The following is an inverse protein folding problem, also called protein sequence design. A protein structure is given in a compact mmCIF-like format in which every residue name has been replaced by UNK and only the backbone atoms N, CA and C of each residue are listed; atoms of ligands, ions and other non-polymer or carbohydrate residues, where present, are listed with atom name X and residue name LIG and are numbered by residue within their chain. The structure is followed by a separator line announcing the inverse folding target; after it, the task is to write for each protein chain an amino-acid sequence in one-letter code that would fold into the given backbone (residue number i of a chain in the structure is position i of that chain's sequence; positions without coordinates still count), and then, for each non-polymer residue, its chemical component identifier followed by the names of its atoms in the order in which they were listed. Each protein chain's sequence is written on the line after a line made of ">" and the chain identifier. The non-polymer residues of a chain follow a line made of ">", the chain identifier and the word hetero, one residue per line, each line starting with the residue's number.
data_IF_303328506044
#
_entry.id   IF_303328506044
#
_cell.length_a   1.000
_cell.length_b   1.000
_cell.length_c   1.000
_cell.angle_alpha   90.00
_cell.angle_beta   90.00
_cell.angle_gamma   90.00
#
_symmetry.space_group_name_H-M   'P 1'
#
loop_
_entity.id
_entity.type
_entity.pdbx_description
1 polymer ?
#
# COMPACT_ATOMS: atom_id res chain seq x y z
N UNK A 1 10.64 9.47 14.52
CA UNK A 1 9.79 9.91 13.83
C UNK A 1 10.02 11.48 13.32
N UNK A 2 9.64 12.28 14.33
CA UNK A 2 9.97 13.53 14.94
C UNK A 2 11.22 14.10 14.60
N UNK A 3 12.29 13.48 15.09
CA UNK A 3 14.08 13.82 14.74
C UNK A 3 14.27 13.84 13.09
N UNK A 4 13.59 12.73 12.42
CA UNK A 4 13.95 12.19 11.43
C UNK A 4 13.02 12.91 10.83
N UNK A 5 12.17 13.54 10.66
CA UNK A 5 11.26 14.82 10.25
C UNK A 5 12.02 16.00 10.20
N UNK A 6 12.36 16.33 11.02
CA UNK A 6 13.34 17.36 11.28
C UNK A 6 14.88 16.97 10.66
N UNK A 7 15.28 16.49 10.61
CA UNK A 7 16.02 16.50 9.79
C UNK A 7 15.78 16.66 8.01
N UNK A 8 15.35 16.68 8.14
CA UNK A 8 14.75 16.67 6.31
C UNK A 8 14.30 18.28 6.20
N UNK A 9 13.13 18.72 7.34
CA UNK A 9 13.35 20.17 7.66
C UNK A 9 14.57 20.88 7.49
N UNK A 10 15.11 20.97 8.73
CA UNK A 10 16.67 21.05 8.32
C UNK A 10 17.48 21.46 6.53
N UNK A 11 17.62 20.15 6.19
CA UNK A 11 17.65 19.65 5.00
C UNK A 11 16.73 21.21 4.08
N UNK A 12 15.92 21.15 4.13
CA UNK A 12 15.11 21.88 3.09
C UNK A 12 15.46 23.26 3.73
N UNK A 13 15.64 23.74 4.75
CA UNK A 13 15.84 25.41 5.33
C UNK A 13 17.43 25.48 5.13
N UNK A 14 18.25 24.49 4.83
CA UNK A 14 19.38 25.21 4.32
C UNK A 14 19.40 25.47 2.79
N UNK A 15 18.31 24.63 2.32
CA UNK A 15 18.91 25.01 0.76
C UNK A 15 17.77 26.41 0.39
N UNK A 16 16.71 26.25 1.21
CA UNK A 16 15.59 27.24 0.94
C UNK A 16 16.32 28.74 1.05
N UNK A 17 17.16 28.55 2.40
CA UNK A 17 17.93 29.52 2.45
C UNK A 17 19.09 30.37 1.12
N UNK A 18 19.72 29.68 0.73
CA UNK A 18 20.67 29.52 -0.30
C UNK A 18 20.06 29.84 -1.35
N UNK A 19 18.69 29.51 -1.43
CA UNK A 19 17.80 30.26 -2.75
C UNK A 19 17.29 31.76 -2.76
N UNK A 20 17.02 31.74 -1.25
CA UNK A 20 16.45 33.26 -1.07
C UNK A 20 17.24 34.48 -0.89
N UNK A 21 18.84 33.76 -0.54
CA UNK A 21 19.66 34.82 -0.55
C UNK A 21 20.35 35.00 -1.88
N UNK A 22 19.91 34.41 -2.77
CA UNK A 22 19.84 34.43 -4.08
C UNK A 22 18.59 35.04 -5.04
N UNK A 23 17.52 35.09 -4.31
CA UNK A 23 16.34 35.85 -4.99
C UNK A 23 15.48 35.28 -6.17
N UNK A 24 16.05 33.42 -5.56
CA UNK A 24 15.24 32.40 -6.36
C UNK A 24 14.22 31.87 -5.71
N UNK A 25 13.23 31.05 -6.49
CA UNK A 25 12.52 30.40 -5.31
C UNK A 25 13.16 28.76 -5.93
N UNK A 26 13.00 27.64 -5.16
CA UNK A 26 13.67 26.50 -5.67
C UNK A 26 12.58 26.14 -5.93
N UNK A 27 12.74 25.23 -7.14
CA UNK A 27 11.70 24.07 -7.45
C UNK A 27 12.68 22.72 -7.82
N UNK A 28 11.86 21.74 -6.90
CA UNK A 28 12.47 20.47 -7.18
C UNK A 28 10.74 19.62 -6.51
N UNK A 29 11.35 18.41 -6.83
CA UNK A 29 10.23 17.26 -6.92
C UNK A 29 10.01 16.60 -5.30
N UNK A 30 8.95 17.17 -4.66
CA UNK A 30 8.89 16.89 -3.01
C UNK A 30 8.29 15.39 -2.90
N UNK A 31 7.64 14.56 -4.40
CA UNK A 31 7.53 13.64 -3.94
C UNK A 31 8.31 12.18 -3.57
N UNK A 32 9.52 11.84 -4.36
CA UNK A 32 10.60 11.19 -3.73
C UNK A 32 11.18 11.96 -2.72
N UNK A 33 11.36 12.67 -1.83
CA UNK A 33 11.44 13.02 -0.62
C UNK A 33 10.84 12.85 0.74
N UNK A 34 9.35 12.57 0.13
CA UNK A 34 8.50 12.68 0.95
C UNK A 34 8.61 11.07 0.87
N UNK A 35 8.77 10.56 -0.05
CA UNK A 35 9.12 9.20 -0.24
C UNK A 35 10.21 8.61 0.94
N UNK A 36 11.66 9.11 0.43
CA UNK A 36 12.66 9.18 1.34
C UNK A 36 11.85 9.27 2.80
N UNK A 37 11.55 10.27 3.10
CA UNK A 37 11.11 10.91 4.75
C UNK A 37 10.02 9.56 4.91
N UNK A 38 8.97 9.15 4.44
CA UNK A 38 8.51 8.11 4.73
C UNK A 38 8.85 6.63 4.99
N UNK A 39 9.83 6.25 4.41
CA UNK A 39 10.66 4.89 4.10
C UNK A 39 11.56 4.78 5.70
N UNK A 40 12.06 5.88 5.63
CA UNK A 40 13.09 6.34 7.17
C UNK A 40 12.35 6.43 8.22
N UNK A 41 11.12 7.06 7.88
CA UNK A 41 10.25 6.74 9.39
C UNK A 41 9.63 5.25 9.93
N UNK A 42 9.18 4.76 8.63
CA UNK A 42 8.47 3.22 8.52
C UNK A 42 9.74 2.07 9.16
N UNK A 43 10.95 2.39 8.58
CA UNK A 43 12.31 1.54 8.61
C UNK A 43 12.80 1.51 10.28
N UNK A 44 12.83 2.95 10.85
CA UNK A 44 12.91 3.30 12.15
C UNK A 44 12.48 2.67 13.05
N UNK A 45 10.86 2.81 12.95
CA UNK A 45 9.93 1.95 13.70
C UNK A 45 9.90 1.10 14.00
N UNK A 46 10.05 0.23 12.77
CA UNK A 46 10.21 -1.48 12.46
C UNK A 46 11.31 -2.13 12.72
N UNK A 47 12.06 -1.28 12.51
CA UNK A 47 13.77 -2.21 12.34
C UNK A 47 14.76 -1.18 13.68
N UNK A 48 14.55 -0.11 13.60
CA UNK A 48 15.16 0.51 14.83
C UNK A 48 16.53 1.31 14.08
N UNK A 49 16.45 1.18 12.43
CA UNK A 49 17.32 1.52 11.74
C UNK A 49 17.27 2.69 10.76
N UNK A 50 17.67 4.00 10.29
CA UNK A 50 17.96 5.01 9.49
C UNK A 50 18.68 4.48 8.06
N UNK A 51 17.65 4.52 7.07
CA UNK A 51 17.95 3.44 5.63
C UNK A 51 18.64 4.97 5.12
N UNK A 52 18.54 6.05 5.11
CA UNK A 52 18.83 6.84 4.44
C UNK A 52 20.45 7.07 4.67
N UNK A 53 20.84 6.78 5.93
CA UNK A 53 22.09 7.02 6.47
C UNK A 53 23.15 5.53 5.48
N UNK A 54 22.26 4.70 4.63
CA UNK A 54 22.85 3.96 3.75
C UNK A 54 22.45 4.11 2.18
N UNK A 55 22.79 4.83 1.63
CA UNK A 55 22.46 5.11 0.02
C UNK A 55 22.32 3.35 -0.60
N UNK A 56 23.14 2.46 -0.51
CA UNK A 56 22.57 1.19 -1.16
C UNK A 56 21.75 0.58 -0.56
N UNK A 57 21.16 0.40 0.90
CA UNK A 57 19.59 0.05 1.07
C UNK A 57 18.79 0.71 1.24
N UNK A 58 19.13 1.88 1.42
CA UNK A 58 17.93 2.57 0.25
C UNK A 58 17.42 2.81 -0.72
N UNK A 59 18.36 2.67 -2.29
CA UNK A 59 18.27 2.10 -3.30
C UNK A 59 17.45 0.65 -3.61
N UNK A 60 17.69 -0.35 -2.76
CA UNK A 60 17.14 -1.74 -2.85
C UNK A 60 15.77 -1.60 -2.19
N UNK A 61 15.53 -0.78 -1.46
CA UNK A 61 14.15 -0.59 -0.40
C UNK A 61 13.45 -0.07 -1.32
N UNK A 62 13.84 0.51 -1.98
CA UNK A 62 13.09 1.79 -2.77
C UNK A 62 12.77 0.91 -4.03
N UNK A 63 13.91 0.26 -4.65
CA UNK A 63 13.69 -0.11 -6.19
C UNK A 63 12.36 -1.75 -5.70
N UNK A 64 13.03 -2.23 -5.01
CA UNK A 64 12.13 -3.67 -4.39
C UNK A 64 10.30 -2.64 -4.34
N UNK A 65 10.39 -1.55 -3.62
CA UNK A 65 8.84 -1.01 -3.41
C UNK A 65 8.60 -0.90 -4.89
N UNK A 66 8.97 0.17 -5.48
CA UNK A 66 8.82 0.38 -7.10
C UNK A 66 8.30 -0.43 -7.68
N UNK A 67 9.04 -1.89 -8.45
CA UNK A 67 9.32 -2.82 -9.05
C UNK A 67 7.82 -3.62 -8.62
N UNK A 68 7.61 -3.93 -7.16
CA UNK A 68 6.53 -4.38 -6.38
C UNK A 68 5.14 -3.88 -6.63
N UNK A 69 5.35 -2.12 -6.94
CA UNK A 69 3.87 -1.92 -7.72
C UNK A 69 3.55 -2.09 -9.12
N UNK A 70 4.89 -1.75 -9.92
CA UNK A 70 4.18 -2.18 -10.90
C UNK A 70 4.08 -3.45 -11.25
N UNK A 71 4.43 -4.84 -10.50
CA UNK A 71 4.06 -5.76 -11.27
C UNK A 71 3.17 -5.97 -10.45
N UNK A 72 2.11 -5.51 -9.23
CA UNK A 72 0.84 -5.63 -9.08
C UNK A 72 0.00 -4.77 -10.05
N UNK A 73 0.58 -3.40 -10.42
CA UNK A 73 -0.28 -2.87 -11.30
C UNK A 73 -0.72 -4.06 -12.47
N UNK A 74 0.54 -4.13 -13.17
CA UNK A 74 0.67 -5.03 -14.71
C UNK A 74 -0.67 -6.44 -14.34
N UNK A 75 -0.14 -6.99 -13.37
CA UNK A 75 -0.62 -8.10 -12.97
C UNK A 75 -2.49 -8.05 -12.44
N UNK A 76 -2.61 -6.87 -11.95
CA UNK A 76 -4.18 -6.89 -11.94
C UNK A 76 -4.86 -7.11 -13.56
N UNK A 77 -4.10 -6.91 -14.30
CA UNK A 77 -5.20 -6.92 -15.61
C UNK A 77 -4.50 -7.57 -16.83
N UNK A 78 -3.24 -8.48 -16.21
CA UNK A 78 -2.92 -9.28 -17.54
C UNK A 78 -3.22 -10.14 -17.41
N UNK A 79 -4.44 -10.85 -18.76
CA UNK A 79 -4.33 -12.36 -18.59
C UNK A 79 -3.67 -13.07 -18.61
N UNK A 80 -1.99 -13.29 -19.26
CA UNK A 80 -1.24 -13.87 -18.84
C UNK A 80 -1.01 -14.30 -17.47
N UNK A 81 -1.04 -13.59 -16.38
CA UNK A 81 -0.51 -14.27 -15.04
C UNK A 81 -2.39 -15.13 -14.68
N UNK A 82 -3.13 -14.62 -15.83
CA UNK A 82 -4.54 -15.98 -15.30
C UNK A 82 -4.23 -17.19 -15.71
N UNK A 83 -3.25 -17.25 -16.66
CA UNK A 83 -2.72 -18.54 -17.45
C UNK A 83 -1.75 -19.14 -16.94
N UNK A 84 -2.20 -20.46 -16.39
CA UNK A 84 -0.46 -20.77 -15.36
C UNK A 84 0.54 -20.99 -15.77
N UNK A 85 0.24 -21.65 -17.27
CA UNK A 85 1.68 -21.89 -18.06
C UNK A 85 2.41 -20.86 -18.78
N UNK A 86 1.67 -19.50 -18.89
CA UNK A 86 2.50 -18.33 -19.25
C UNK A 86 3.07 -17.71 -18.23
N UNK A 87 2.51 -17.50 -17.16
CA UNK A 87 3.05 -17.60 -15.57
C UNK A 87 4.01 -17.99 -15.30
N UNK A 88 4.14 -19.62 -15.55
CA UNK A 88 5.85 -19.96 -15.36
C UNK A 88 6.70 -20.08 -16.55
N UNK A 89 6.50 -19.15 -17.56
CA UNK A 89 7.57 -18.69 -18.60
C UNK A 89 8.82 -17.57 -18.05
N UNK A 90 10.03 -17.54 -17.62
CA UNK A 90 10.93 -16.87 -17.39
C UNK A 90 11.08 -15.41 -18.19
N UNK A 91 10.19 -14.47 -18.68
CA UNK A 91 10.49 -13.22 -19.06
C UNK A 91 11.31 -12.61 -18.48
N UNK A 92 11.84 -11.81 -18.89
CA UNK A 92 12.67 -10.94 -18.90
C UNK A 92 12.36 -10.26 -17.73
N UNK A 93 10.76 -9.13 -17.93
CA UNK A 93 10.26 -8.79 -17.23
C UNK A 93 10.06 -9.17 -15.60
N UNK A 94 9.70 -10.23 -15.56
CA UNK A 94 9.61 -11.60 -14.52
C UNK A 94 10.64 -11.81 -13.76
N UNK A 95 12.47 -11.94 -14.41
CA UNK A 95 13.15 -12.19 -13.92
C UNK A 95 13.88 -10.62 -13.17
N UNK A 96 13.68 -9.59 -13.44
CA UNK A 96 14.17 -8.20 -13.11
C UNK A 96 13.65 -7.78 -11.77
N UNK A 97 12.22 -8.75 -11.58
CA UNK A 97 11.42 -8.40 -10.39
C UNK A 97 11.51 -9.53 -9.29
N UNK A 98 11.54 -10.12 -9.80
CA UNK A 98 12.01 -11.41 -8.97
C UNK A 98 13.13 -11.30 -8.14
N UNK A 99 13.90 -10.90 -8.92
CA UNK A 99 15.78 -10.35 -8.42
C UNK A 99 15.12 -9.10 -7.28
N UNK A 100 14.85 -8.30 -7.65
CA UNK A 100 14.50 -7.26 -6.63
C UNK A 100 13.89 -7.81 -6.07
N UNK A 101 12.81 -8.57 -5.10
CA UNK A 101 12.46 -9.11 -4.33
C UNK A 101 13.06 -9.89 -3.16
N UNK A 102 13.89 -10.88 -4.14
CA UNK A 102 14.91 -11.38 -3.62
C UNK A 102 15.94 -10.45 -2.80
N UNK A 103 16.39 -9.75 -3.70
CA UNK A 103 17.57 -8.67 -2.60
C UNK A 103 16.26 -8.06 -1.64
N UNK A 104 15.30 -7.79 -1.74
CA UNK A 104 14.84 -7.25 -0.63
C UNK A 104 14.52 -8.27 0.68
N UNK A 105 14.10 -9.49 0.20
CA UNK A 105 14.28 -10.40 1.51
C UNK A 105 15.33 -10.61 1.68
N UNK A 106 16.14 -10.68 1.08
CA UNK A 106 17.79 -11.42 1.80
C UNK A 106 18.06 -10.19 2.37
N UNK A 107 17.96 -8.76 2.50
CA UNK A 107 17.97 -7.25 3.45
C UNK A 107 17.30 -7.46 4.54
N UNK A 108 16.07 -7.45 4.33
CA UNK A 108 14.85 -7.74 5.70
C UNK A 108 15.74 -9.13 6.74
N UNK A 109 16.26 -10.30 5.73
CA UNK A 109 16.83 -11.68 6.61
C UNK A 109 17.93 -10.87 7.26
N UNK A 110 19.33 -10.20 6.75
CA UNK A 110 20.05 -9.86 7.49
C UNK A 110 20.03 -8.88 8.29
N UNK A 111 18.40 -8.00 8.32
CA UNK A 111 18.75 -7.02 9.71
C UNK A 111 18.35 -8.32 10.73
N UNK A 112 17.14 -8.73 10.36
CA UNK A 112 16.23 -9.74 11.77
C UNK A 112 17.83 -10.82 12.14
N UNK A 113 18.47 -11.34 11.26
CA UNK A 113 19.66 -11.87 11.84
C UNK A 113 20.59 -11.29 12.80
N UNK A 114 21.36 -10.34 12.45
CA UNK A 114 22.16 -9.22 13.05
C UNK A 114 21.48 -8.70 14.02
N UNK A 115 19.63 -8.90 14.22
CA UNK A 115 19.24 -8.33 15.82
C UNK A 115 19.58 -9.46 16.35
N UNK A 116 19.04 -10.54 16.48
CA UNK A 116 19.10 -12.02 17.01
C UNK A 116 20.76 -12.56 17.27
N UNK A 117 21.47 -12.00 16.54
CA UNK A 117 23.05 -12.35 16.96
C UNK A 117 23.11 -11.00 18.21
N UNK A 118 22.67 -10.25 18.43
CA UNK A 118 23.01 -9.16 19.08
C UNK A 118 24.27 -8.38 18.65
N UNK A 119 24.43 -8.08 17.29
CA UNK A 119 24.83 -7.28 16.77
C UNK A 119 24.65 -6.26 16.24
N UNK A 120 23.27 -6.03 15.95
CA UNK A 120 23.05 -4.46 16.34
C UNK A 120 21.74 -4.27 17.20
N UNK A 121 21.64 -3.37 17.93
CA UNK A 121 20.53 -3.00 19.13
C UNK A 121 19.82 -1.87 18.72
N UNK A 122 18.57 -1.68 18.90
CA UNK A 122 17.73 -0.61 19.27
C UNK A 122 18.11 0.50 20.28
N UNK A 123 17.68 1.83 19.74
CA UNK A 123 17.98 2.91 20.83
C UNK A 123 16.62 2.48 22.08
N UNK A 124 15.68 2.25 21.32
CA UNK A 124 14.52 2.15 22.05
C UNK A 124 13.23 0.90 21.19
N UNK A 125 12.95 0.37 22.35
CA UNK A 125 12.19 -0.76 22.09
C UNK A 125 11.48 -0.94 20.38
N UNK A 126 11.73 -1.36 19.32
CA UNK A 126 10.88 -1.62 18.34
C UNK A 126 10.10 -2.66 17.93
N UNK A 127 9.74 -2.58 16.95
CA UNK A 127 8.55 -3.67 16.78
C UNK A 127 9.41 -4.67 16.45
N UNK A 128 10.74 -5.40 15.70
CA UNK A 128 11.37 -6.04 15.81
C UNK A 128 11.54 -6.81 17.20
N UNK A 129 12.03 -5.75 17.89
CA UNK A 129 12.49 -6.17 19.37
C UNK A 129 11.11 -6.83 19.74
N UNK A 130 9.97 -6.10 19.91
CA UNK A 130 8.82 -7.16 20.08
C UNK A 130 8.60 -8.13 19.84
N UNK A 131 8.49 -8.70 18.13
CA UNK A 131 8.62 -9.80 17.97
C UNK A 131 9.55 -11.06 18.15
N UNK A 132 10.77 -10.78 18.20
CA UNK A 132 11.85 -11.66 18.96
C UNK A 132 11.52 -11.95 20.09
N UNK A 133 11.16 -11.07 20.90
CA UNK A 133 10.78 -11.33 22.19
C UNK A 133 9.34 -11.78 22.75
N UNK A 134 8.56 -11.68 21.65
CA UNK A 134 6.87 -13.07 21.42
C UNK A 134 7.97 -14.32 21.00
N UNK A 135 8.71 -14.54 20.06
CA UNK A 135 9.49 -15.77 19.71
C UNK A 135 10.24 -16.38 20.92
N UNK A 136 10.32 -15.86 21.79
CA UNK A 136 10.96 -16.57 23.34
C UNK A 136 10.21 -16.69 24.36
N UNK A 137 8.87 -16.32 24.22
CA UNK A 137 8.02 -16.43 25.08
C UNK A 137 7.59 -18.35 25.75
N UNK A 138 7.89 -18.61 26.70
CA UNK A 138 7.24 -19.93 27.12
C UNK A 138 5.68 -20.30 27.21
N UNK A 139 5.12 -19.97 25.74
CA UNK A 139 3.43 -19.95 25.19
C UNK A 139 3.34 -21.24 24.24
N UNK A 140 2.40 -21.83 24.21
CA UNK A 140 1.65 -22.45 23.08
C UNK A 140 1.68 -22.25 21.67
N UNK A 141 2.15 -20.58 21.25
CA UNK A 141 2.11 -19.80 20.32
C UNK A 141 2.84 -18.89 20.12
N UNK A 142 4.22 -19.83 20.27
CA UNK A 142 5.52 -18.58 20.15
C UNK A 142 5.69 -18.51 18.71
N UNK A 143 5.89 -17.20 18.19
CA UNK A 143 6.15 -17.10 16.45
C UNK A 143 7.58 -18.09 15.95
N UNK A 144 7.81 -18.83 15.32
CA UNK A 144 8.76 -19.22 14.75
C UNK A 144 9.76 -18.37 14.04
N UNK A 145 11.28 -18.49 14.06
CA UNK A 145 12.37 -17.46 13.00
C UNK A 145 11.44 -17.36 12.04
N UNK A 146 10.90 -17.77 11.00
CA UNK A 146 10.61 -17.52 9.62
C UNK A 146 9.41 -17.11 9.70
N UNK A 147 8.41 -16.95 10.73
CA UNK A 147 7.31 -16.12 11.15
C UNK A 147 7.99 -14.51 11.35
N UNK A 148 8.91 -14.75 12.38
CA UNK A 148 9.35 -13.50 12.90
C UNK A 148 9.71 -12.56 11.24
N UNK A 149 10.67 -13.28 10.48
CA UNK A 149 10.64 -13.06 8.96
C UNK A 149 9.41 -12.61 8.22
N UNK A 150 8.58 -13.26 8.37
CA UNK A 150 7.56 -12.80 6.86
C UNK A 150 6.88 -11.65 7.79
N UNK A 151 6.77 -11.46 8.99
CA UNK A 151 6.25 -10.32 9.75
C UNK A 151 6.81 -8.98 9.56
N UNK A 152 8.32 -8.75 9.39
CA UNK A 152 9.62 -8.17 9.52
C UNK A 152 9.30 -7.70 7.55
N UNK A 153 9.02 -9.30 7.08
CA UNK A 153 8.83 -8.62 5.70
C UNK A 153 7.42 -7.64 5.43
N UNK A 154 6.44 -8.26 5.83
CA UNK A 154 5.20 -7.56 5.60
C UNK A 154 4.93 -5.94 6.29
N UNK A 155 5.81 -5.98 7.10
CA UNK A 155 5.74 -4.66 7.83
C UNK A 155 6.32 -3.56 7.33
N UNK A 156 7.62 -4.29 5.89
CA UNK A 156 8.11 -3.42 4.89
C UNK A 156 7.42 -2.95 3.54
N UNK A 157 6.16 -4.17 3.76
CA UNK A 157 5.39 -4.05 2.56
C UNK A 157 4.65 -2.86 3.06
N UNK A 158 4.02 -2.44 3.86
CA UNK A 158 3.25 -1.51 4.84
C UNK A 158 3.79 0.45 3.89
N UNK A 159 5.12 0.03 3.91
CA UNK A 159 5.66 1.53 4.09
C UNK A 159 5.65 2.23 2.33
N UNK A 160 5.03 1.02 1.74
CA UNK A 160 4.43 1.25 0.19
C UNK A 160 2.77 2.03 0.59
N UNK A 161 1.97 1.75 0.87
CA UNK A 161 1.06 2.18 1.50
C UNK A 161 0.86 3.24 1.94
N UNK A 162 1.68 3.67 2.64
CA UNK A 162 2.41 5.01 3.67
C UNK A 162 2.26 5.94 3.11
N UNK A 163 3.39 5.87 2.09
CA UNK A 163 4.00 6.69 0.72
C UNK A 163 2.80 7.52 -0.13
N UNK A 164 2.42 5.92 -0.58
CA UNK A 164 1.31 6.61 -1.31
C UNK A 164 -0.06 7.27 -0.72
N UNK A 165 -0.05 7.04 0.89
CA UNK A 165 -0.98 7.92 1.58
C UNK A 165 -0.93 9.38 1.93
N UNK A 166 0.38 9.90 1.73
CA UNK A 166 0.50 11.30 1.90
C UNK A 166 0.79 12.32 0.60
N UNK A 167 1.67 11.70 -0.35
CA UNK A 167 1.79 12.53 -1.23
C UNK A 167 0.64 12.84 -1.96
N UNK A 168 -0.55 12.74 -2.12
CA UNK A 168 -2.12 13.37 -2.53
C UNK A 168 -2.43 14.48 -1.66
N UNK A 169 -2.10 13.78 -0.26
CA UNK A 169 -2.66 14.94 0.88
C UNK A 169 -2.03 16.37 0.64
N UNK A 170 -0.52 16.28 0.48
CA UNK A 170 0.33 17.39 0.44
C UNK A 170 -0.08 18.17 -0.71
N UNK A 171 -0.16 17.78 -2.21
CA UNK A 171 -0.82 17.88 -3.05
C UNK A 171 -1.85 18.59 -2.98
N UNK A 172 -3.44 17.83 -2.73
CA UNK A 172 -4.30 18.58 -2.41
C UNK A 172 -4.43 19.97 -1.13
N UNK A 173 -3.74 20.10 -0.22
CA UNK A 173 -3.24 20.91 0.85
C UNK A 173 -2.60 21.91 -0.16
N UNK A 174 -1.82 21.95 -0.70
CA UNK A 174 -0.75 22.81 -1.63
C UNK A 174 -1.83 23.64 -3.03
N UNK A 175 -2.90 22.81 -3.14
CA UNK A 175 -3.57 23.40 -4.47
C UNK A 175 -5.01 23.81 -3.53
N UNK A 176 -5.39 24.38 -2.38
CA UNK A 176 -6.29 24.57 -1.52
C UNK A 176 -5.64 25.36 -0.84
N UNK A 177 -5.72 26.67 -1.02
CA UNK A 177 -5.12 28.13 -0.53
C UNK A 177 -6.08 28.27 1.04
N UNK A 178 -7.76 27.80 0.99
CA UNK A 178 -8.37 27.90 2.34
C UNK A 178 -8.37 27.14 2.99
N UNK A 179 -7.90 25.53 2.72
CA UNK A 179 -7.33 24.46 3.17
C UNK A 179 -5.76 24.79 4.15
N UNK A 180 -4.86 25.04 3.06
CA UNK A 180 -3.58 25.78 3.58
C UNK A 180 -3.57 26.61 4.54
N UNK A 181 -4.34 27.19 4.64
CA UNK A 181 -4.15 28.56 5.54
C UNK A 181 -4.48 28.28 6.86
N UNK A 182 -5.53 27.33 7.38
CA UNK A 182 -6.50 26.66 8.43
C UNK A 182 -5.86 25.93 9.35
N UNK A 183 -4.95 24.95 8.22
CA UNK A 183 -3.66 24.10 9.02
C UNK A 183 -2.88 25.01 9.42
N UNK A 184 -2.16 26.11 8.51
CA UNK A 184 -1.03 26.56 9.18
C UNK A 184 -1.73 27.43 10.59
N UNK A 185 -2.85 28.22 11.07
CA UNK A 185 -3.81 28.14 11.75
C UNK A 185 -3.88 27.67 13.00
N UNK A 186 -3.96 26.15 12.82
CA UNK A 186 -4.17 25.36 13.32
C UNK A 186 -2.40 24.70 14.36
N UNK A 187 -1.72 24.48 13.51
CA UNK A 187 -0.70 24.37 13.78
C UNK A 187 0.02 25.69 14.62
N UNK A 188 0.05 26.66 13.91
CA UNK A 188 0.66 28.09 15.25
C UNK A 188 -0.05 27.84 15.96
N UNK A 189 -1.32 28.12 16.20
CA UNK A 189 -2.09 28.03 17.36
C UNK A 189 -1.43 26.65 18.70
N UNK A 190 -1.27 25.42 18.20
CA UNK A 190 -0.63 23.86 19.15
C UNK A 190 0.21 23.79 18.98
N UNK A 191 1.42 24.23 18.05
CA UNK A 191 2.62 24.28 18.16
C UNK A 191 3.11 25.92 17.85
N UNK A 192 3.36 26.55 19.48
CA UNK A 192 4.00 27.64 19.44
C UNK A 192 5.47 27.44 19.25
N UNK A 193 6.64 28.49 18.78
CA UNK A 193 7.68 28.28 18.08
C UNK A 193 8.49 27.20 19.27
N UNK A 194 8.15 27.01 20.41
CA UNK A 194 9.52 26.10 21.11
C UNK A 194 8.88 25.13 21.64
N UNK A 195 7.85 24.63 21.03
CA UNK A 195 6.84 23.72 21.29
C UNK A 195 7.39 22.66 21.03
N UNK A 196 7.50 21.37 21.53
CA UNK A 196 8.13 20.11 21.24
C UNK A 196 6.29 19.14 20.42
N UNK A 197 6.76 18.91 18.97
CA UNK A 197 5.74 17.65 18.98
C UNK A 197 5.83 16.56 19.95
N UNK A 198 4.68 15.93 20.53
CA UNK A 198 4.93 15.21 21.95
C UNK A 198 3.61 14.44 20.78
N UNK A 199 3.46 13.11 21.70
CA UNK A 199 1.86 12.10 21.51
C UNK A 199 1.02 12.97 22.21
N UNK A 200 0.92 13.79 23.21
CA UNK A 200 -0.21 14.97 24.10
C UNK A 200 -0.60 16.27 22.99
N UNK A 201 0.39 16.39 22.25
CA UNK A 201 -0.16 17.79 21.26
C UNK A 201 -0.28 17.16 19.75
N UNK A 202 -0.23 15.98 19.10
CA UNK A 202 -0.77 15.62 18.11
C UNK A 202 -2.53 15.29 18.39
N UNK A 203 -2.96 15.28 19.10
CA UNK A 203 -4.05 14.92 18.90
C UNK A 203 -5.35 16.09 18.80
N UNK A 204 -4.24 17.67 18.95
CA UNK A 204 -4.95 18.80 19.23
C UNK A 204 -4.84 18.80 17.66
N UNK A 205 -4.02 18.77 16.86
CA UNK A 205 -4.21 19.01 15.16
C UNK A 205 -5.68 18.21 14.74
N UNK A 206 -6.70 18.37 15.01
CA UNK A 206 -7.73 18.26 14.92
C UNK A 206 -8.61 18.45 13.17
N UNK A 207 -7.80 19.32 12.73
CA UNK A 207 -8.67 20.22 11.54
C UNK A 207 -7.48 19.31 10.38
N UNK A 208 -5.94 19.23 10.70
CA UNK A 208 -5.08 18.53 9.94
C UNK A 208 -5.40 17.22 10.04
N UNK A 209 -5.71 16.13 11.34
CA UNK A 209 -6.82 15.17 10.86
C UNK A 209 -7.45 15.09 9.85
N UNK A 210 -8.43 15.81 9.91
CA UNK A 210 -10.17 16.17 8.50
C UNK A 210 -9.29 15.87 7.39
N UNK A 211 -8.36 17.12 7.16
CA UNK A 211 -7.74 17.31 5.59
C UNK A 211 -6.74 15.70 5.31
N UNK A 212 -6.54 15.16 6.15
CA UNK A 212 -5.48 14.05 6.02
C UNK A 212 -6.65 13.15 5.96
N UNK A 213 -7.49 12.82 6.36
CA UNK A 213 -8.94 11.59 6.63
C UNK A 213 -9.20 12.21 5.11
N UNK A 214 -10.27 13.52 4.50
CA UNK A 214 -10.23 13.57 3.47
C UNK A 214 -9.57 13.27 1.91
N UNK A 215 -8.42 13.30 2.31
CA UNK A 215 -7.43 13.12 1.38
C UNK A 215 -7.13 11.31 0.83
N UNK A 216 -7.29 10.77 2.07
CA UNK A 216 -7.11 8.99 2.16
C UNK A 216 -8.91 8.70 1.33
N UNK A 217 -9.79 9.66 1.80
CA UNK A 217 -11.15 9.28 0.92
C UNK A 217 -11.24 9.67 -0.59
N UNK A 218 -10.49 10.73 -1.20
CA UNK A 218 -10.27 10.73 -1.81
C UNK A 218 -9.34 9.57 -3.25
N UNK A 219 -7.99 9.82 -2.45
CA UNK A 219 -7.21 9.27 -2.52
C UNK A 219 -6.61 7.79 -2.03
N UNK A 220 -7.79 6.81 -2.10
CA UNK A 220 -7.32 5.53 -1.45
C UNK A 220 -6.13 4.44 -2.00
N UNK A 221 -5.14 4.82 -1.17
CA UNK A 221 -3.87 4.03 -1.53
C UNK A 221 -4.59 2.37 -2.09
N UNK A 222 -4.86 1.78 -0.96
CA UNK A 222 -6.45 0.50 -1.39
C UNK A 222 -7.11 -0.11 -1.87
N UNK A 223 -7.22 0.40 -3.14
CA UNK A 223 -8.88 0.56 -3.62
C UNK A 223 -9.69 -0.68 -3.51
N UNK A 224 -9.30 -2.31 -3.31
CA UNK A 224 -10.16 -2.86 -3.35
C UNK A 224 -9.20 -4.15 -2.73
N UNK A 225 -10.39 -5.00 -1.87
CA UNK A 225 -9.95 -5.82 -0.91
C UNK A 225 -10.84 -7.09 -1.78
N UNK A 226 -10.14 -8.10 -1.98
CA UNK A 226 -10.96 -9.48 -1.95
C UNK A 226 -11.29 -9.99 -1.14
N UNK A 227 -11.81 -11.04 -0.86
CA UNK A 227 -12.72 -11.99 -0.01
C UNK A 227 -13.13 -13.21 -0.59
N UNK A 228 -12.60 -14.24 -0.35
CA UNK A 228 -12.77 -15.62 -0.39
C UNK A 228 -13.80 -15.92 0.61
N UNK A 229 -15.03 -16.74 0.00
CA UNK A 229 -16.15 -17.28 1.14
C UNK A 229 -15.80 -18.23 1.48
N UNK A 230 -15.30 -18.58 3.26
CA UNK A 230 -14.67 -19.60 3.43
C UNK A 230 -15.67 -20.75 3.83
N UNK A 231 -17.02 -20.72 3.48
CA UNK A 231 -17.77 -21.50 3.24
C UNK A 231 -19.12 -21.45 2.34
N UNK A 232 -19.93 -22.04 1.86
CA UNK A 232 -20.78 -21.51 0.46
C UNK A 232 -21.50 -21.39 1.52
N UNK A 233 -21.72 -20.14 0.76
CA UNK A 233 -22.62 -18.87 1.44
C UNK A 233 -23.20 -18.09 0.23
N UNK A 234 -25.00 -19.16 -0.06
CA UNK A 234 -25.41 -18.69 -1.07
C UNK A 234 -25.63 -16.86 -0.72
N UNK A 235 -25.65 -16.32 -1.46
CA UNK A 235 -26.08 -15.21 -1.65
C UNK A 235 -27.92 -14.90 -2.04
N UNK A 236 -28.39 -15.27 -0.55
CA UNK A 236 -29.90 -15.57 -0.75
C UNK A 236 -30.67 -15.05 -1.70
N UNK A 237 -30.25 -13.84 -1.73
CA UNK A 237 -31.23 -12.47 -2.80
C UNK A 237 -31.05 -12.94 -4.02
N UNK A 238 -29.78 -13.33 -4.46
CA UNK A 238 -29.46 -13.48 -5.60
C UNK A 238 -30.00 -14.74 -6.42
N UNK A 239 -29.91 -15.79 -5.55
CA UNK A 239 -30.39 -17.27 -5.61
C UNK A 239 -32.19 -16.76 -5.73
N UNK A 240 -32.58 -16.31 -4.88
CA UNK A 240 -34.19 -15.86 -4.99
C UNK A 240 -34.91 -14.97 -6.50
N UNK A 241 -34.04 -13.78 -6.49
CA UNK A 241 -34.19 -13.50 -7.44
C UNK A 241 -34.19 -14.46 -9.18
N UNK A 242 -33.00 -15.03 -9.13
CA UNK A 242 -33.23 -16.08 -10.21
C UNK A 242 -34.43 -17.24 -10.19
N UNK A 243 -34.24 -17.23 -8.77
CA UNK A 243 -35.89 -18.61 -8.82
C UNK A 243 -36.69 -18.34 -9.55
N UNK A 244 -36.93 -16.91 -8.46
CA UNK A 244 -38.44 -15.89 -9.10
C UNK A 244 -37.98 -15.68 -10.61
N UNK A 245 -37.26 -15.11 -11.11
CA UNK A 245 -36.99 -14.91 -12.15
C UNK A 245 -37.42 -16.33 -13.46
N UNK A 246 -36.55 -16.70 -13.15
CA UNK A 246 -36.56 -18.18 -14.31
C UNK A 246 -37.89 -18.50 -13.90
N UNK A 247 -38.73 -19.17 -12.60
CA UNK A 247 -39.81 -19.61 -12.08
C UNK A 247 -41.23 -18.87 -13.56
N UNK A 248 -41.41 -17.71 -13.48
CA UNK A 248 -41.82 -16.56 -14.17
C UNK A 248 -41.88 -16.89 -16.01
N UNK A 249 -40.46 -16.40 -16.35
CA UNK A 249 -40.27 -16.58 -17.46
C UNK A 249 -40.59 -18.16 -17.93
N UNK A 250 -39.71 -19.01 -17.46
CA UNK A 250 -39.67 -20.77 -18.28
C UNK A 250 -41.34 -21.10 -17.97
N UNK A 251 -42.41 -20.42 -17.23
CA UNK A 251 -43.47 -20.59 -17.36
C UNK A 251 -44.36 -20.22 -18.41
N UNK A 252 -43.92 -18.89 -19.04
CA UNK A 252 -44.81 -18.35 -20.45
C UNK A 252 -44.07 -18.78 -21.41
N UNK A 253 -42.59 -18.94 -21.42
CA UNK A 253 -41.56 -19.43 -22.17
C UNK A 253 -40.81 -20.67 -22.53
N UNK A 254 -40.78 -20.80 -23.90
CA UNK A 254 -39.66 -21.98 -24.30
C UNK A 254 -38.20 -21.40 -24.79
N UNK A 255 -37.37 -21.37 -24.51
CA UNK A 255 -36.12 -21.04 -24.87
C UNK A 255 -35.37 -22.22 -25.47
N UNK A 256 -35.03 -21.61 -27.22
CA UNK A 256 -33.72 -22.70 -27.85
C UNK A 256 -32.52 -21.80 -28.17
N UNK A 257 -31.32 -22.31 -28.34
CA UNK A 257 -30.13 -21.89 -28.63
C UNK A 257 -30.31 -21.85 -29.89
N UNK A 258 -29.93 -20.40 -30.11
CA UNK A 258 -29.28 -20.42 -32.00
C UNK A 258 -28.16 -21.46 -32.20
N UNK A 259 -28.57 -21.78 -34.05
CA UNK A 259 -27.69 -22.76 -34.11
C UNK A 259 -26.35 -22.10 -34.34
N UNK A 260 -24.82 -22.75 -33.76
CA UNK A 260 -23.44 -22.32 -33.18
C UNK A 260 -23.37 -21.79 -32.28
N UNK A 261 -24.21 -20.56 -31.45
CA UNK A 261 -24.32 -20.19 -30.41
C UNK A 261 -23.15 -20.72 -28.88
N UNK A 262 -22.46 -19.92 -29.28
CA UNK A 262 -21.40 -20.26 -27.87
C UNK A 262 -21.38 -19.45 -26.45
N UNK A 263 -21.33 -19.71 -25.53
CA UNK A 263 -20.70 -19.46 -24.40
C UNK A 263 -19.50 -18.93 -24.33
N UNK A 264 -19.02 -18.14 -24.86
CA UNK A 264 -17.70 -17.62 -24.79
C UNK A 264 -17.23 -16.42 -23.21
N UNK A 265 -17.00 -16.65 -22.33
CA UNK A 265 -16.68 -15.72 -21.31
C UNK A 265 -15.12 -14.55 -21.25
N UNK A 266 -15.87 -13.64 -21.47
CA UNK A 266 -15.07 -12.48 -21.22
C UNK A 266 -14.84 -11.58 -19.84
N UNK A 267 -13.61 -11.70 -19.21
CA UNK A 267 -13.69 -11.76 -17.83
C UNK A 267 -12.60 -10.39 -18.13
N UNK A 268 -13.12 -9.24 -17.74
CA UNK A 268 -11.98 -7.82 -17.04
C UNK A 268 -12.49 -7.36 -15.28
N UNK A 269 -13.53 -7.64 -14.96
CA UNK A 269 -13.63 -7.26 -13.74
C UNK A 269 -14.91 -8.49 -13.23
N UNK A 270 -16.34 -8.04 -14.10
CA UNK A 270 -17.14 -9.06 -14.22
C UNK A 270 -17.08 -10.01 -15.49
N UNK A 271 -17.30 -11.34 -15.12
CA UNK A 271 -17.60 -12.13 -16.58
C UNK A 271 -18.76 -11.79 -17.12
N UNK A 272 -18.68 -11.75 -19.05
CA UNK A 272 -19.72 -11.65 -19.38
C UNK A 272 -19.71 -11.98 -20.42
N UNK A 273 -20.57 -12.65 -21.37
CA UNK A 273 -20.49 -13.52 -22.55
C UNK A 273 -20.26 -12.64 -24.36
N UNK A 274 -18.77 -12.67 -24.25
CA UNK A 274 -18.46 -11.58 -25.77
C UNK A 274 -19.40 -11.35 -26.83
N UNK A 275 -20.22 -12.15 -27.48
CA UNK A 275 -21.39 -12.31 -28.07
C UNK A 275 -22.87 -12.05 -27.64
N UNK A 276 -22.92 -11.99 -26.14
CA UNK A 276 -24.29 -12.00 -25.83
C UNK A 276 -24.87 -13.55 -25.99
N UNK A 277 -25.78 -13.76 -25.32
CA UNK A 277 -26.72 -15.13 -25.49
C UNK A 277 -27.74 -15.34 -26.69
N UNK A 278 -27.72 -15.57 -28.23
CA UNK A 278 -29.09 -15.46 -28.80
C UNK A 278 -30.03 -16.71 -28.47
N UNK A 279 -30.96 -16.20 -28.14
CA UNK A 279 -32.20 -17.81 -28.41
C UNK A 279 -33.26 -17.00 -29.10
N UNK A 280 -34.02 -18.12 -29.75
CA UNK A 280 -35.36 -18.42 -30.27
C UNK A 280 -35.98 -18.63 -28.87
N UNK A 281 -37.29 -17.39 -28.91
CA UNK A 281 -38.02 -17.87 -27.73
C UNK A 281 -39.63 -17.62 -28.17
N UNK A 282 -40.47 -18.71 -27.69
CA UNK A 282 -41.57 -19.33 -28.35
C UNK A 282 -42.75 -19.43 -26.82
N UNK A 283 -43.75 -18.67 -27.00
CA UNK A 283 -44.29 -19.19 -26.10
C UNK A 283 -44.74 -20.18 -25.89
N UNK A 284 -45.41 -20.28 -24.50
CA UNK A 284 -45.95 -21.98 -24.25
C UNK A 284 -47.26 -21.69 -24.34
#
# INVERSE_FOLDING_TARGET
>A
MVEITLKLTRKWSSVATVAADQNKSLVFDVHEEIAKLTLDIVTSCVFGTEIMSDEKMHEIVYRTITESLELMEKRLFNIADIIPIINRLPLSSKRRIDKCISEGKQLIRQIVDNRKKGLTKSACSDLLDLLIAASDEDKASKFTDEEVYEEALTFGEYIMSDICSKKPALYNLASNSDFYRRVEAEVALVLNDDEEITSSTLPLLSYTEVVLKEALRIHQPVPAIVRTAAKDNTLDLAILEAKIMFALIIRKFRFELEPGQKLIPEIVVTMRSKYGMRMRIYPR
#
